data_IF_070308040212
#
_entry.id   IF_070308040212
#
_cell.length_a   1.000
_cell.length_b   1.000
_cell.length_c   1.000
_cell.angle_alpha   90.00
_cell.angle_beta   90.00
_cell.angle_gamma   90.00
#
_symmetry.space_group_name_H-M   'P 1'
#
loop_
_entity.id
_entity.type
_entity.pdbx_description
1 polymer ?
#
# COMPACT_ATOMS: atom_id res chain seq x y z
N UNK A 1 -2.39 15.10 13.87
CA UNK A 1 -3.36 14.10 14.45
C UNK A 1 -3.17 13.25 13.76
N UNK A 2 -2.80 11.91 13.41
CA UNK A 2 -2.18 10.76 12.79
C UNK A 2 -3.44 9.85 13.31
N UNK A 3 -4.39 9.10 11.99
CA UNK A 3 -5.47 8.53 11.92
C UNK A 3 -4.91 6.96 12.62
N UNK A 4 -5.81 6.42 13.11
CA UNK A 4 -5.51 4.70 13.61
C UNK A 4 -6.48 3.89 12.92
N UNK A 5 -5.49 2.83 12.03
CA UNK A 5 -5.98 2.03 11.30
C UNK A 5 -7.26 1.35 12.10
N UNK A 6 -8.13 0.85 11.23
CA UNK A 6 -9.71 -0.10 11.65
C UNK A 6 -8.51 -1.66 12.18
N UNK A 7 -8.89 -2.05 13.19
CA UNK A 7 -8.64 -3.07 14.12
C UNK A 7 -9.01 -4.53 13.06
N UNK A 8 -9.92 -4.58 12.11
CA UNK A 8 -10.26 -5.52 11.12
C UNK A 8 -9.09 -5.30 10.11
N UNK A 9 -8.70 -3.90 9.43
CA UNK A 9 -8.07 -3.61 8.77
C UNK A 9 -6.69 -4.13 9.20
N UNK A 10 -6.17 -4.00 10.30
CA UNK A 10 -4.87 -4.12 10.49
C UNK A 10 -4.57 -5.57 10.82
N UNK A 11 -5.54 -6.69 11.32
CA UNK A 11 -5.38 -7.96 11.48
C UNK A 11 -5.75 -8.51 9.50
N UNK A 12 -6.45 -7.78 8.77
CA UNK A 12 -6.07 -8.24 7.80
C UNK A 12 -4.92 -8.38 6.85
N UNK A 13 -4.35 -7.32 6.95
CA UNK A 13 -2.85 -7.24 6.59
C UNK A 13 -1.62 -7.62 7.01
N UNK A 14 -1.66 -8.22 8.48
CA UNK A 14 -1.18 -8.94 9.54
C UNK A 14 -0.96 -10.59 8.39
N UNK A 15 -2.66 -10.83 8.45
CA UNK A 15 -2.55 -12.25 7.69
C UNK A 15 -2.33 -12.65 6.91
N UNK A 16 -2.37 -11.44 5.47
CA UNK A 16 -1.77 -11.60 4.25
C UNK A 16 -0.36 -11.69 4.33
N UNK A 17 0.44 -10.72 4.73
CA UNK A 17 1.67 -10.93 4.92
C UNK A 17 2.43 -12.53 5.61
N UNK A 18 1.51 -12.87 6.68
CA UNK A 18 1.70 -14.01 7.00
C UNK A 18 1.48 -15.32 6.07
N UNK A 19 0.57 -14.95 5.25
CA UNK A 19 0.42 -15.70 3.73
C UNK A 19 1.49 -15.71 3.30
N UNK A 20 1.59 -14.48 2.87
CA UNK A 20 2.65 -14.12 1.88
C UNK A 20 4.07 -14.56 2.15
N UNK A 21 4.41 -14.85 3.23
CA UNK A 21 5.88 -14.77 4.18
C UNK A 21 6.26 -16.51 3.96
N UNK A 22 5.37 -17.53 3.84
CA UNK A 22 5.15 -18.56 3.65
C UNK A 22 5.37 -19.06 2.21
N UNK A 23 4.86 -18.55 1.19
CA UNK A 23 5.06 -18.33 0.00
C UNK A 23 6.46 -17.79 -0.62
N UNK A 24 6.90 -17.20 -0.09
CA UNK A 24 8.13 -16.46 -0.16
C UNK A 24 9.19 -17.63 0.30
N UNK A 25 8.96 -18.23 1.55
CA UNK A 25 9.87 -19.19 2.22
C UNK A 25 9.81 -20.27 0.90
N UNK A 26 8.32 -20.91 0.82
CA UNK A 26 8.86 -21.95 -0.89
C UNK A 26 9.03 -21.73 -1.78
N UNK A 27 9.30 -20.48 -1.91
CA UNK A 27 9.63 -19.81 -3.76
C UNK A 27 11.21 -20.17 -3.67
N UNK A 28 11.84 -19.63 -2.13
CA UNK A 28 12.86 -19.40 -2.24
C UNK A 28 14.02 -21.03 -1.93
N UNK A 29 13.03 -22.00 -0.92
CA UNK A 29 13.43 -23.37 -1.05
C UNK A 29 13.66 -23.72 -2.40
N UNK A 30 12.93 -23.62 -3.49
CA UNK A 30 13.07 -23.78 -5.12
C UNK A 30 13.77 -23.01 -5.58
N UNK A 31 14.58 -22.29 -5.08
CA UNK A 31 15.45 -20.85 -5.50
C UNK A 31 14.99 -20.28 -6.81
N UNK A 32 13.33 -20.01 -6.82
CA UNK A 32 12.61 -19.68 -7.64
C UNK A 32 12.51 -18.15 -7.36
N UNK A 33 13.63 -17.35 -7.68
CA UNK A 33 13.88 -16.02 -7.16
C UNK A 33 12.57 -14.91 -7.41
N UNK A 34 12.36 -15.30 -9.09
CA UNK A 34 11.24 -14.42 -9.42
C UNK A 34 10.01 -14.28 -8.72
N UNK A 35 9.44 -15.48 -8.13
CA UNK A 35 8.02 -15.52 -7.48
C UNK A 35 8.35 -15.30 -6.58
N UNK A 36 9.50 -15.35 -5.59
CA UNK A 36 9.80 -14.60 -4.32
C UNK A 36 9.28 -13.41 -3.91
N UNK A 37 10.25 -12.67 -5.45
CA UNK A 37 9.99 -11.31 -5.39
C UNK A 37 8.70 -10.93 -5.76
N UNK A 38 8.08 -11.58 -6.31
CA UNK A 38 6.56 -11.10 -6.60
C UNK A 38 5.58 -11.20 -5.27
N UNK A 39 5.90 -12.19 -4.48
CA UNK A 39 5.22 -12.42 -3.29
C UNK A 39 5.59 -11.23 -2.64
N UNK A 40 7.16 -10.87 -2.15
CA UNK A 40 7.11 -9.79 -1.76
C UNK A 40 6.31 -8.19 -1.59
N UNK A 41 6.79 -8.32 -3.56
CA UNK A 41 6.02 -7.32 -3.99
C UNK A 41 4.56 -6.66 -3.51
N UNK A 42 3.99 -8.48 -3.61
CA UNK A 42 2.13 -8.47 -4.02
C UNK A 42 1.93 -7.91 -2.18
N UNK A 43 2.56 -7.81 -0.89
CA UNK A 43 2.58 -7.38 0.54
C UNK A 43 2.58 -6.32 0.34
N UNK A 44 3.42 -5.29 -0.52
CA UNK A 44 3.67 -3.68 -0.39
C UNK A 44 2.16 -3.15 -1.27
N UNK A 45 2.09 -4.34 -2.41
CA UNK A 45 0.79 -3.40 -3.12
C UNK A 45 -0.70 -3.68 -2.55
N UNK A 46 -0.49 -4.61 -1.92
CA UNK A 46 -1.96 -5.22 -0.80
C UNK A 46 -1.72 -4.12 0.19
N UNK A 47 -0.95 -3.66 0.83
CA UNK A 47 -1.06 -2.60 2.37
C UNK A 47 -1.71 -1.23 1.18
N UNK A 48 -0.76 -0.74 0.53
CA UNK A 48 -0.78 0.56 0.18
C UNK A 48 -2.82 0.51 -0.41
N UNK A 49 -3.06 -0.30 -1.52
CA UNK A 49 -4.38 -0.60 -1.77
C UNK A 49 -5.47 -0.42 -0.85
N UNK A 50 -5.06 -1.24 0.17
CA UNK A 50 -5.97 -1.19 1.79
C UNK A 50 -5.87 0.26 2.14
N UNK A 51 -4.77 1.04 2.63
CA UNK A 51 -4.63 2.51 3.19
C UNK A 51 -5.27 3.71 2.17
N UNK A 52 -4.82 3.53 1.08
CA UNK A 52 -5.62 3.63 0.11
C UNK A 52 -7.22 4.21 0.31
N UNK A 53 -7.89 3.02 0.12
CA UNK A 53 -9.55 2.94 0.44
C UNK A 53 -9.44 3.31 2.22
N UNK A 54 -8.46 3.15 3.35
CA UNK A 54 -9.29 3.65 4.25
C UNK A 54 -9.07 5.20 4.51
N UNK A 55 -8.08 5.81 3.83
CA UNK A 55 -8.03 7.15 3.04
C UNK A 55 -9.13 7.86 2.69
N UNK A 56 -9.94 6.91 1.56
CA UNK A 56 -11.00 7.30 0.41
C UNK A 56 -12.50 7.80 1.40
N UNK A 57 -12.23 6.32 1.99
CA UNK A 57 -13.29 6.48 3.20
C UNK A 57 -13.18 7.49 4.21
N UNK A 58 -11.99 7.82 4.72
CA UNK A 58 -12.08 9.08 5.57
C UNK A 58 -12.95 9.90 4.93
N UNK A 59 -12.35 10.71 3.95
CA UNK A 59 -12.83 11.86 3.09
C UNK A 59 -14.21 11.46 2.75
N UNK A 60 -14.65 10.63 2.23
CA UNK A 60 -16.06 10.48 2.28
C UNK A 60 -17.22 10.59 3.24
N UNK A 61 -16.33 10.45 4.60
CA UNK A 61 -17.11 10.11 5.65
C UNK A 61 -17.31 11.91 6.33
N UNK A 62 -16.14 12.76 5.71
CA UNK A 62 -15.94 14.03 6.37
C UNK A 62 -16.89 14.91 5.40
N UNK A 63 -16.62 14.36 3.88
CA UNK A 63 -17.92 15.26 2.76
C UNK A 63 -19.01 14.88 3.68
N UNK A 64 -19.57 13.63 3.43
CA UNK A 64 -20.97 13.59 4.10
C UNK A 64 -21.16 14.36 4.92
N UNK A 65 -20.61 14.56 6.14
CA UNK A 65 -20.85 15.66 7.31
C UNK A 65 -20.90 16.52 6.94
N UNK A 66 -19.91 17.14 6.22
CA UNK A 66 -19.84 18.77 5.75
C UNK A 66 -21.32 18.75 4.94
N UNK A 67 -22.05 17.93 4.31
CA UNK A 67 -23.07 17.71 3.47
C UNK A 67 -24.19 18.06 4.33
N UNK A 68 -24.55 17.08 5.15
CA UNK A 68 -25.23 16.95 6.02
C UNK A 68 -25.59 18.27 7.33
N UNK A 69 -23.83 18.94 7.62
CA UNK A 69 -24.50 20.33 8.42
C UNK A 69 -25.06 22.12 7.33
N UNK A 70 -24.58 21.56 6.35
CA UNK A 70 -24.88 22.56 5.10
C UNK A 70 -26.66 22.35 5.11
N UNK A 71 -27.08 20.97 5.25
CA UNK A 71 -28.89 20.39 4.75
C UNK A 71 -29.05 21.21 6.03
N UNK A 72 -28.45 20.79 7.42
CA UNK A 72 -28.96 21.35 8.28
C UNK A 72 -28.85 22.79 8.84
N UNK A 73 -28.18 23.97 8.53
CA UNK A 73 -27.70 24.85 9.10
C UNK A 73 -27.87 26.00 7.70
N UNK A 74 -27.88 25.45 6.83
CA UNK A 74 -28.12 26.52 5.78
C UNK A 74 -26.53 27.46 5.27
N UNK A 75 -25.83 26.93 5.92
CA UNK A 75 -24.18 28.03 5.62
C UNK A 75 -23.41 26.76 5.46
N UNK A 76 -22.27 27.68 4.08
CA UNK A 76 -21.59 27.15 3.93
C UNK A 76 -21.46 25.81 2.66
N UNK A 77 -22.21 26.13 1.72
CA UNK A 77 -22.34 24.72 1.36
C UNK A 77 -21.14 24.37 0.28
N UNK A 78 -21.15 22.99 0.26
CA UNK A 78 -19.55 22.74 -0.04
C UNK A 78 -19.61 22.25 -1.20
N UNK A 79 -18.67 22.63 -2.20
CA UNK A 79 -18.32 22.86 -3.67
C UNK A 79 -18.20 21.80 -4.01
N UNK A 80 -17.63 20.43 -3.59
CA UNK A 80 -17.54 19.27 -3.98
C UNK A 80 -18.39 17.98 -3.80
N UNK A 81 -19.02 17.29 -4.89
CA UNK A 81 -19.69 16.27 -4.70
C UNK A 81 -18.78 15.38 -4.20
N UNK A 82 -19.12 14.58 -2.69
CA UNK A 82 -18.80 13.13 -2.56
C UNK A 82 -18.35 12.31 -3.19
N UNK A 83 -16.87 11.64 -3.34
CA UNK A 83 -16.51 10.38 -4.34
C UNK A 83 -16.86 9.22 -3.57
N UNK A 84 -17.75 9.00 -4.17
CA UNK A 84 -18.54 7.27 -3.24
C UNK A 84 -17.91 6.16 -3.96
N UNK A 85 -16.70 6.47 -4.62
CA UNK A 85 -16.02 5.14 -5.25
C UNK A 85 -14.92 4.96 -4.30
N UNK A 86 -14.78 4.10 -3.27
CA UNK A 86 -13.51 3.53 -2.77
C UNK A 86 -12.34 2.71 -3.30
N UNK A 87 -12.78 1.71 -3.73
CA UNK A 87 -12.07 0.67 -4.14
C UNK A 87 -11.10 1.11 -5.58
N UNK A 88 -10.17 1.04 -5.66
CA UNK A 88 -9.27 1.37 -6.79
C UNK A 88 -8.51 -0.20 -7.49
N UNK A 89 -8.69 -0.67 -8.91
CA UNK A 89 -7.99 -1.62 -9.05
C UNK A 89 -6.29 -1.17 -9.22
N UNK A 90 -6.39 -0.04 -9.82
CA UNK A 90 -4.76 0.57 -9.59
C UNK A 90 -4.22 1.28 -8.36
N UNK A 91 -3.55 1.21 -8.12
CA UNK A 91 -2.68 2.10 -7.38
C UNK A 91 -2.84 3.58 -6.96
N UNK A 92 -3.08 4.37 -6.50
CA UNK A 92 -3.30 6.05 -6.24
C UNK A 92 -2.68 6.62 -7.11
N UNK A 93 -2.98 8.08 -7.66
CA UNK A 93 -1.65 8.91 -8.11
C UNK A 93 -0.98 9.21 -7.00
N UNK A 94 0.54 9.55 -7.33
CA UNK A 94 1.24 10.35 -6.10
C UNK A 94 1.03 10.96 -5.09
N UNK A 95 0.17 12.22 -5.44
CA UNK A 95 -0.18 12.64 -4.23
C UNK A 95 -1.08 12.27 -3.58
N UNK A 96 -1.99 11.92 -3.79
CA UNK A 96 -2.80 10.95 -2.71
C UNK A 96 -2.47 9.55 -2.18
N UNK A 97 -1.22 8.94 -3.03
CA UNK A 97 -0.59 7.86 -2.28
C UNK A 97 0.15 8.44 -1.07
N UNK A 98 1.13 9.55 -1.31
CA UNK A 98 1.67 10.39 -0.40
C UNK A 98 1.12 10.57 0.98
N UNK A 99 -0.38 11.14 0.44
CA UNK A 99 -0.95 11.71 1.27
C UNK A 99 -1.70 11.03 2.52
N UNK A 100 -2.20 9.23 1.84
CA UNK A 100 -2.92 8.62 2.15
C UNK A 100 -2.43 7.75 3.06
N UNK A 101 -0.61 7.52 2.74
CA UNK A 101 0.50 7.00 3.78
C UNK A 101 0.51 7.74 5.09
N UNK A 102 0.79 9.24 4.48
CA UNK A 102 1.17 9.98 5.69
C UNK A 102 -0.27 10.18 6.24
N UNK A 103 -1.31 10.28 6.15
CA UNK A 103 -2.48 10.35 7.10
C UNK A 103 -2.20 9.42 8.35
N UNK A 104 -1.71 8.11 8.19
CA UNK A 104 -1.72 7.26 9.14
C UNK A 104 0.06 7.08 9.65
N UNK A 105 0.97 7.83 9.43
CA UNK A 105 1.76 7.83 9.96
C UNK A 105 3.27 7.11 9.11
N UNK A 106 3.07 6.69 7.96
CA UNK A 106 3.66 5.92 7.36
C UNK A 106 5.03 7.32 6.42
N UNK A 107 5.62 6.89 5.92
CA UNK A 107 6.95 7.37 5.36
C UNK A 107 5.98 7.00 3.83
N UNK A 108 5.47 8.31 3.25
CA UNK A 108 4.72 8.13 1.95
C UNK A 108 5.97 8.14 0.76
N UNK A 109 6.98 9.12 0.92
CA UNK A 109 7.68 9.16 0.09
C UNK A 109 8.83 8.47 -0.09
N UNK A 110 9.13 7.57 0.88
CA UNK A 110 10.10 6.53 0.84
C UNK A 110 9.15 5.30 0.30
N UNK A 111 8.17 4.97 0.52
CA UNK A 111 7.26 3.84 -0.49
C UNK A 111 6.94 4.45 -2.02
N UNK A 112 7.04 5.57 -2.17
CA UNK A 112 6.68 5.98 -3.55
C UNK A 112 7.95 5.50 -4.33
N UNK A 113 8.78 5.60 -4.08
CA UNK A 113 10.28 5.46 -4.89
C UNK A 113 10.24 4.18 -5.02
N UNK A 114 9.66 2.98 -4.22
CA UNK A 114 9.82 1.41 -4.42
C UNK A 114 8.80 1.00 -5.42
N UNK A 115 7.72 2.09 -5.28
CA UNK A 115 6.57 1.57 -5.57
C UNK A 115 6.31 2.57 -7.46
N UNK A 116 6.89 3.67 -7.71
CA UNK A 116 7.01 4.86 -8.76
C UNK A 116 6.84 3.99 -9.99
N UNK A 117 5.81 4.42 -10.99
CA UNK A 117 5.67 3.49 -11.99
C UNK A 117 6.78 3.63 -13.43
N UNK A 118 7.84 4.86 -12.83
CA UNK A 118 8.78 4.44 -13.70
C UNK A 118 9.90 4.31 -13.02
N UNK A 119 9.99 3.52 -11.70
CA UNK A 119 11.29 2.82 -10.98
C UNK A 119 11.50 1.82 -11.54
N UNK A 120 13.12 1.89 -10.90
CA UNK A 120 13.50 0.08 -11.51
C UNK A 120 12.95 -1.03 -10.49
N UNK A 121 12.34 -0.54 -9.85
CA UNK A 121 11.39 -2.08 -9.35
C UNK A 121 10.03 -2.16 -9.66
N UNK A 122 9.17 -1.21 -10.01
CA UNK A 122 8.05 -1.89 -10.65
C UNK A 122 8.15 -1.80 -12.18
N UNK A 123 9.23 -1.41 -12.75
CA UNK A 123 10.02 -2.35 -13.67
C UNK A 123 10.29 -3.41 -14.06
N UNK A 124 10.69 -3.75 -13.26
CA UNK A 124 11.21 -5.14 -12.90
C UNK A 124 9.87 -5.84 -12.60
N UNK A 125 9.22 -5.27 -11.57
CA UNK A 125 8.08 -6.10 -11.36
C UNK A 125 7.04 -6.02 -12.59
N UNK A 126 6.66 -5.14 -13.50
CA UNK A 126 6.00 -5.53 -14.81
C UNK A 126 7.16 -6.33 -15.72
N UNK A 127 7.95 -6.34 -15.86
CA UNK A 127 8.94 -7.62 -16.54
C UNK A 127 8.45 -9.17 -16.16
N UNK A 128 8.58 -9.23 -15.23
CA UNK A 128 8.26 -10.33 -14.45
C UNK A 128 6.90 -10.91 -14.72
N UNK A 129 6.30 -10.08 -14.38
CA UNK A 129 4.64 -10.51 -14.44
C UNK A 129 4.28 -10.55 -16.15
N UNK A 130 4.70 -9.77 -17.07
CA UNK A 130 4.13 -9.57 -18.03
C UNK A 130 4.60 -10.95 -18.99
N UNK A 131 6.43 -11.13 -18.87
CA UNK A 131 6.57 -11.38 -20.00
C UNK A 131 7.57 -12.79 -19.15
N UNK A 132 7.56 -13.31 -18.11
CA UNK A 132 8.25 -14.10 -17.14
C UNK A 132 9.94 -13.94 -17.21
N UNK A 133 10.32 -12.42 -17.61
CA UNK A 133 12.02 -12.73 -17.74
C UNK A 133 12.88 -12.68 -16.25
N UNK A 134 13.11 -13.97 -16.16
CA UNK A 134 14.01 -13.95 -15.08
C UNK A 134 14.78 -13.22 -15.41
N UNK A 135 15.75 -13.23 -13.60
CA UNK A 135 17.01 -12.55 -13.27
C UNK A 135 18.16 -13.26 -13.62
N UNK A 136 18.69 -12.69 -14.72
CA UNK A 136 20.08 -12.76 -15.40
C UNK A 136 21.34 -12.28 -14.10
N UNK A 137 21.00 -11.81 -13.33
CA UNK A 137 22.02 -11.11 -12.74
C UNK A 137 21.43 -11.12 -10.79
N UNK A 138 22.29 -12.06 -10.25
CA UNK A 138 22.10 -12.40 -8.88
C UNK A 138 21.88 -10.99 -8.02
N UNK A 139 23.21 -10.12 -8.54
CA UNK A 139 22.97 -8.65 -7.47
C UNK A 139 21.94 -7.62 -7.72
N UNK A 140 21.77 -7.72 -9.03
CA UNK A 140 20.05 -7.30 -8.90
C UNK A 140 19.23 -7.43 -8.40
N UNK A 141 18.88 -9.11 -8.46
CA UNK A 141 17.65 -9.55 -7.51
C UNK A 141 18.10 -9.16 -6.01
N UNK A 142 19.32 -9.05 -5.68
CA UNK A 142 19.75 -9.09 -4.36
C UNK A 142 19.25 -7.71 -4.46
N UNK A 143 19.47 -6.56 -4.28
CA UNK A 143 19.83 -5.24 -4.14
C UNK A 143 18.00 -4.99 -4.20
N UNK A 144 17.32 -5.40 -5.55
CA UNK A 144 15.73 -4.73 -5.85
C UNK A 144 14.75 -5.45 -4.64
N UNK A 145 15.01 -6.89 -4.22
CA UNK A 145 14.73 -7.41 -3.61
C UNK A 145 14.58 -7.27 -1.83
N UNK A 146 16.08 -6.76 -1.89
CA UNK A 146 16.12 -6.20 -0.17
C UNK A 146 15.76 -4.79 0.14
N UNK A 147 15.90 -4.03 -1.00
CA UNK A 147 15.09 -2.50 -1.13
C UNK A 147 13.89 -2.79 -0.58
N UNK A 148 12.83 -3.92 -1.25
CA UNK A 148 11.33 -4.19 -1.32
C UNK A 148 11.07 -4.71 -0.01
N UNK A 149 11.90 -5.72 0.69
CA UNK A 149 11.87 -6.21 1.89
C UNK A 149 12.28 -5.69 3.11
N UNK A 150 13.04 -4.53 3.17
CA UNK A 150 13.08 -3.67 4.13
C UNK A 150 12.11 -2.80 4.26
N UNK A 151 11.37 -2.43 3.45
CA UNK A 151 10.10 -1.36 3.15
C UNK A 151 9.03 -1.88 3.89
N UNK A 152 8.70 -3.49 3.63
CA UNK A 152 7.70 -3.60 4.00
C UNK A 152 8.07 -4.33 5.63
N UNK A 153 8.90 -4.75 6.01
CA UNK A 153 9.70 -4.74 7.50
C UNK A 153 9.69 -3.08 8.01
N UNK A 154 10.10 -1.97 7.77
CA UNK A 154 9.50 -1.11 8.37
C UNK A 154 8.13 -0.38 8.89
N UNK A 155 7.36 -0.87 6.92
CA UNK A 155 5.90 -0.62 7.27
C UNK A 155 5.21 -1.65 8.18
N UNK A 156 5.22 -3.04 8.26
CA UNK A 156 4.72 -3.41 9.36
C UNK A 156 4.94 -3.92 10.65
N UNK A 157 6.16 -3.53 10.62
CA UNK A 157 6.65 -3.08 12.07
C UNK A 157 5.66 -1.85 13.21
N UNK A 158 5.64 -0.58 12.14
CA UNK A 158 4.69 0.43 12.72
C UNK A 158 3.40 -0.04 12.86
N UNK A 159 2.54 -0.52 11.77
CA UNK A 159 1.50 -1.66 11.62
C UNK A 159 1.30 -2.19 13.09
N UNK A 160 2.37 -3.21 13.67
CA UNK A 160 1.78 -3.59 14.90
C UNK A 160 2.22 -2.73 15.87
N UNK A 161 3.05 -1.32 16.03
CA UNK A 161 2.97 -0.91 16.80
C UNK A 161 1.53 -0.04 16.88
N UNK A 162 1.19 0.23 15.91
CA UNK A 162 -0.22 1.02 15.71
C UNK A 162 -1.56 0.36 16.53
N UNK A 163 -1.28 -1.24 16.80
CA UNK A 163 -2.34 -2.31 17.31
C UNK A 163 -2.06 -2.34 18.67
N UNK A 164 -0.39 -2.15 19.00
CA UNK A 164 -0.22 -2.31 20.65
C UNK A 164 -0.62 -1.32 21.57
N UNK A 165 -0.97 -0.30 20.96
CA UNK A 165 -1.69 1.32 21.47
C UNK A 165 -3.35 1.29 21.36
#
# INVERSE_FOLDING_TARGET
MTKKLRISTVSELLAFRAIQEKVILHYKSEENREMAFLACWAILEKFIKVIATEYRRCLLEKSLRDWLAYIDSGINKPTKKPETVLDNVNLPKKSEFISSLNNYGFDGEGVWIIMDSEGKHRRRRNELAHTGRKFTDISTYNLLYADVEKMVHQIFSQVKLIHSD
#
